data_IF_637594608463
#
_entry.id   IF_637594608463
#
_cell.length_a   1.000
_cell.length_b   1.000
_cell.length_c   1.000
_cell.angle_alpha   90.00
_cell.angle_beta   90.00
_cell.angle_gamma   90.00
#
_symmetry.space_group_name_H-M   'P 1'
#
loop_
_entity.id
_entity.type
_entity.pdbx_description
1 polymer ?
#
# COMPACT_ATOMS: atom_id res chain seq x y z
N UNK A 1 -12.33 -4.80 -3.45
CA UNK A 1 -10.75 -4.43 -3.16
C UNK A 1 -9.38 -5.22 -3.68
N UNK A 2 -8.54 -5.25 -3.82
CA UNK A 2 -7.39 -6.18 -4.31
C UNK A 2 -7.38 -7.38 -3.52
N UNK A 3 -7.17 -8.64 -3.80
CA UNK A 3 -6.96 -9.83 -2.77
C UNK A 3 -5.64 -9.63 -2.62
N UNK A 4 -4.63 -9.18 -2.06
CA UNK A 4 -3.32 -8.67 -1.36
C UNK A 4 -3.08 -10.03 -1.12
N UNK A 5 -3.77 -11.37 -0.13
CA UNK A 5 -3.47 -12.16 0.19
C UNK A 5 -3.16 -13.45 -0.97
N UNK A 6 -4.00 -13.48 -1.49
CA UNK A 6 -4.37 -14.27 -2.54
C UNK A 6 -3.17 -14.40 -3.33
N UNK A 7 -3.00 -13.20 -4.01
CA UNK A 7 -1.71 -12.33 -4.62
C UNK A 7 -0.69 -13.28 -3.81
N UNK A 8 -0.30 -12.67 -3.05
CA UNK A 8 1.16 -13.46 -2.12
C UNK A 8 1.31 -14.80 -1.92
N UNK A 9 -0.24 -15.54 -1.48
CA UNK A 9 0.23 -16.94 -1.72
C UNK A 9 0.22 -18.07 -2.97
N UNK A 10 -0.87 -17.19 -3.83
CA UNK A 10 0.08 -17.53 -5.26
C UNK A 10 1.86 -17.14 -5.74
N UNK A 11 2.08 -15.81 -4.86
CA UNK A 11 3.25 -15.54 -5.68
C UNK A 11 4.19 -16.81 -4.50
N UNK A 12 4.21 -16.67 -3.59
CA UNK A 12 5.01 -18.26 -3.20
C UNK A 12 4.37 -19.51 -3.58
N UNK A 13 3.49 -20.02 -3.94
CA UNK A 13 3.71 -21.56 -4.99
C UNK A 13 4.30 -21.33 -5.91
N UNK A 14 5.64 -22.37 -5.56
CA UNK A 14 6.46 -22.44 -6.60
C UNK A 14 6.69 -22.83 -7.39
N UNK A 15 5.30 -23.59 -8.14
CA UNK A 15 5.00 -24.60 -9.32
C UNK A 15 4.41 -23.77 -10.05
N UNK A 16 3.83 -22.51 -9.45
CA UNK A 16 2.86 -21.66 -10.29
C UNK A 16 3.34 -20.50 -10.93
N UNK A 17 4.28 -19.93 -9.71
CA UNK A 17 4.67 -18.41 -9.62
C UNK A 17 6.61 -18.66 -9.92
N UNK A 18 7.22 -18.21 -10.70
CA UNK A 18 8.38 -17.76 -11.05
C UNK A 18 9.09 -16.84 -10.12
N UNK A 19 9.74 -16.99 -9.02
CA UNK A 19 11.12 -16.40 -8.72
C UNK A 19 12.08 -16.07 -9.26
N UNK A 20 12.28 -15.02 -9.75
CA UNK A 20 13.72 -14.66 -10.62
C UNK A 20 14.49 -14.79 -8.98
N UNK A 21 14.87 -15.96 -8.71
CA UNK A 21 16.32 -15.78 -7.90
C UNK A 21 17.36 -16.34 -8.09
N UNK A 22 18.19 -16.06 -7.89
CA UNK A 22 19.52 -16.37 -7.92
C UNK A 22 19.52 -16.94 -6.19
N UNK A 23 19.62 -18.41 -6.51
CA UNK A 23 19.92 -18.90 -5.18
C UNK A 23 21.96 -19.09 -5.36
N UNK A 24 22.40 -18.33 -4.63
CA UNK A 24 23.87 -18.43 -4.73
C UNK A 24 24.24 -19.72 -4.31
N UNK A 25 25.08 -20.31 -4.70
CA UNK A 25 25.42 -21.56 -3.98
C UNK A 25 26.49 -21.39 -2.57
N UNK A 26 25.99 -21.60 -1.55
CA UNK A 26 26.72 -21.75 0.05
C UNK A 26 26.57 -20.76 0.81
N UNK A 27 25.90 -19.38 0.27
CA UNK A 27 25.48 -18.45 1.02
C UNK A 27 23.51 -18.51 1.33
N UNK A 28 23.70 -19.20 2.94
CA UNK A 28 22.37 -19.19 3.63
C UNK A 28 21.41 -17.95 4.08
N UNK A 29 22.18 -16.79 3.78
CA UNK A 29 21.35 -15.61 4.27
C UNK A 29 20.43 -14.69 3.28
N UNK A 30 19.57 -14.60 3.55
CA UNK A 30 17.99 -13.72 2.53
C UNK A 30 18.48 -12.42 2.42
N UNK A 31 20.13 -12.29 2.81
CA UNK A 31 19.93 -10.98 2.97
C UNK A 31 21.45 -10.51 1.85
N UNK A 32 21.76 -11.41 0.72
CA UNK A 32 22.94 -11.76 0.03
C UNK A 32 21.95 -10.15 -1.16
N UNK A 33 22.76 -9.10 -2.05
CA UNK A 33 22.74 -8.71 -2.51
C UNK A 33 22.33 -9.59 -3.82
N UNK A 34 21.00 -9.47 -4.78
CA UNK A 34 21.00 -9.89 -5.87
C UNK A 34 21.59 -9.34 -7.15
N UNK A 35 22.20 -9.38 -7.73
CA UNK A 35 23.34 -9.08 -8.61
C UNK A 35 22.88 -9.55 -10.67
N UNK A 36 21.65 -9.78 -10.52
CA UNK A 36 21.31 -10.64 -11.51
C UNK A 36 20.76 -9.53 -12.40
N UNK A 37 21.57 -9.71 -13.84
CA UNK A 37 21.89 -8.47 -14.88
C UNK A 37 20.97 -9.79 -16.03
N UNK A 38 21.03 -8.87 -17.22
CA UNK A 38 20.90 -8.78 -18.16
C UNK A 38 20.65 -10.60 -19.30
N UNK A 39 22.19 -11.36 -19.03
CA UNK A 39 22.31 -12.50 -19.62
C UNK A 39 21.95 -13.50 -18.25
N UNK A 40 21.53 -13.10 -16.77
CA UNK A 40 21.24 -14.22 -16.30
C UNK A 40 19.16 -13.63 -16.01
N UNK A 41 18.70 -12.81 -16.56
CA UNK A 41 17.24 -12.52 -16.67
C UNK A 41 16.81 -13.32 -18.26
N UNK A 42 18.22 -13.46 -19.40
CA UNK A 42 17.48 -14.30 -20.63
C UNK A 42 18.24 -15.84 -20.18
N UNK A 43 18.74 -16.05 -19.33
CA UNK A 43 18.66 -17.46 -18.84
C UNK A 43 17.83 -17.89 -17.90
N UNK A 44 17.16 -17.13 -17.33
CA UNK A 44 16.25 -17.45 -16.41
C UNK A 44 14.95 -17.03 -16.89
N UNK A 45 14.55 -17.01 -18.06
CA UNK A 45 13.25 -16.65 -18.78
C UNK A 45 13.30 -17.82 -20.17
N UNK A 46 14.15 -18.79 -20.26
CA UNK A 46 13.79 -19.90 -20.77
C UNK A 46 13.51 -20.66 -20.21
N UNK A 47 13.03 -20.79 -19.02
CA UNK A 47 12.47 -22.04 -18.05
C UNK A 47 11.03 -21.14 -18.13
N UNK A 48 9.88 -22.53 -17.85
CA UNK A 48 8.04 -21.98 -18.28
C UNK A 48 8.27 -20.96 -16.67
N UNK A 49 7.31 -20.33 -16.82
CA UNK A 49 6.72 -19.31 -16.27
C UNK A 49 5.82 -18.94 -16.18
N UNK A 50 4.73 -18.42 -15.43
CA UNK A 50 3.54 -17.81 -15.13
C UNK A 50 3.76 -16.49 -16.13
N UNK A 51 2.59 -16.74 -17.24
CA UNK A 51 2.74 -15.89 -18.62
C UNK A 51 2.07 -14.37 -18.09
N UNK A 52 1.17 -14.35 -16.88
CA UNK A 52 0.79 -13.17 -16.28
C UNK A 52 1.21 -12.57 -15.10
N UNK A 53 1.69 -13.27 -14.18
CA UNK A 53 2.26 -12.91 -13.17
C UNK A 53 3.32 -13.09 -12.91
N UNK A 54 4.42 -12.33 -12.47
CA UNK A 54 5.84 -12.68 -12.09
C UNK A 54 6.58 -11.73 -10.86
N UNK A 55 7.22 -12.34 -10.05
CA UNK A 55 8.08 -11.71 -8.89
C UNK A 55 9.17 -12.13 -9.07
N UNK A 56 9.45 -10.80 -8.97
CA UNK A 56 11.68 -10.12 -9.33
C UNK A 56 12.25 -10.35 -8.35
N UNK A 57 13.11 -11.04 -7.62
CA UNK A 57 14.10 -10.51 -6.73
C UNK A 57 15.28 -10.43 -6.70
N UNK A 58 15.74 -9.54 -6.43
CA UNK A 58 17.23 -8.53 -6.60
C UNK A 58 17.56 -8.98 -8.02
N UNK A 59 16.90 -8.14 -8.52
CA UNK A 59 17.38 -7.71 -9.69
C UNK A 59 18.23 -6.32 -10.13
N UNK A 60 19.63 -5.84 -11.14
CA UNK A 60 19.84 -4.94 -11.21
C UNK A 60 19.04 -4.67 -12.07
N UNK A 61 19.63 -3.00 -11.80
CA UNK A 61 19.11 -1.76 -12.67
C UNK A 61 18.60 -2.47 -14.15
N UNK A 62 19.79 -2.76 -14.67
CA UNK A 62 20.24 -3.33 -16.17
C UNK A 62 19.11 -4.67 -16.57
N UNK A 63 19.41 -5.08 -15.24
CA UNK A 63 18.60 -6.89 -15.51
C UNK A 63 17.07 -6.20 -15.84
N UNK A 64 16.66 -5.38 -14.48
CA UNK A 64 15.16 -4.66 -14.85
C UNK A 64 14.93 -3.95 -16.10
N UNK A 65 15.89 -3.19 -16.81
CA UNK A 65 15.47 -2.24 -18.15
C UNK A 65 15.37 -3.62 -19.01
N UNK A 66 16.51 -4.55 -18.92
CA UNK A 66 16.29 -5.80 -19.86
C UNK A 66 14.91 -6.46 -19.67
N UNK A 67 14.33 -6.73 -18.95
CA UNK A 67 13.37 -7.60 -18.30
C UNK A 67 12.09 -6.81 -18.80
N UNK A 68 11.65 -5.74 -18.57
CA UNK A 68 10.88 -4.64 -19.31
C UNK A 68 10.77 -4.61 -20.75
N UNK A 69 12.01 -4.77 -21.24
CA UNK A 69 11.73 -4.05 -22.68
C UNK A 69 12.11 -5.23 -23.40
N UNK A 70 12.30 -6.55 -22.83
CA UNK A 70 12.10 -7.78 -23.99
C UNK A 70 10.94 -9.11 -23.45
N UNK A 71 10.63 -8.94 -21.81
CA UNK A 71 10.03 -9.25 -21.39
C UNK A 71 9.05 -8.91 -21.07
N UNK A 72 8.90 -8.04 -20.24
CA UNK A 72 7.78 -7.18 -19.27
C UNK A 72 5.95 -6.70 -19.96
N UNK A 73 6.14 -7.17 -21.61
CA UNK A 73 5.10 -6.46 -22.01
C UNK A 73 3.54 -7.33 -21.79
N UNK A 74 4.09 -8.86 -21.69
CA UNK A 74 3.31 -9.91 -21.42
C UNK A 74 2.61 -10.10 -20.10
N UNK A 75 3.08 -9.37 -19.07
CA UNK A 75 2.48 -9.30 -17.49
C UNK A 75 1.68 -8.41 -17.27
N UNK A 76 0.30 -8.78 -16.34
CA UNK A 76 -0.36 -8.40 -15.85
C UNK A 76 0.16 -7.85 -14.73
N UNK A 77 0.89 -8.77 -13.82
CA UNK A 77 1.07 -8.12 -12.06
C UNK A 77 2.54 -8.32 -12.08
N UNK A 78 3.17 -7.50 -11.45
CA UNK A 78 5.00 -7.75 -11.16
C UNK A 78 5.16 -7.18 -9.87
N UNK A 79 5.76 -7.76 -8.98
CA UNK A 79 6.09 -8.18 -7.54
C UNK A 79 7.55 -7.91 -7.48
N UNK A 80 8.23 -7.00 -7.07
CA UNK A 80 9.74 -6.11 -7.12
C UNK A 80 10.07 -6.47 -5.81
N UNK A 81 10.15 -7.63 -5.46
CA UNK A 81 10.70 -8.38 -3.78
C UNK A 81 12.11 -7.89 -3.51
N UNK A 82 12.76 -7.36 -2.30
CA UNK A 82 13.88 -7.07 -2.28
C UNK A 82 14.55 -6.41 -3.44
N UNK A 83 14.19 -5.79 -4.73
CA UNK A 83 14.71 -5.20 -5.74
C UNK A 83 15.63 -3.99 -4.46
N UNK A 84 16.70 -4.15 -4.04
CA UNK A 84 17.45 -3.45 -3.23
C UNK A 84 18.15 -2.16 -4.28
N UNK A 85 18.34 -2.82 -5.97
CA UNK A 85 19.64 -2.45 -6.76
C UNK A 85 18.96 -1.36 -7.65
N UNK A 86 17.58 -1.22 -7.59
CA UNK A 86 16.93 -0.23 -8.86
C UNK A 86 16.79 0.71 -7.96
N UNK A 87 16.88 1.60 -8.94
CA UNK A 87 16.92 3.15 -8.44
C UNK A 87 16.06 4.15 -9.81
N UNK A 88 15.87 3.27 -10.39
CA UNK A 88 14.90 4.25 -11.56
C UNK A 88 13.67 2.90 -12.05
N UNK A 89 12.35 3.52 -11.89
CA UNK A 89 11.06 2.44 -11.84
C UNK A 89 10.71 2.97 -13.03
N UNK A 90 10.73 3.41 -14.07
CA UNK A 90 10.29 4.27 -15.46
C UNK A 90 10.03 3.09 -16.73
N UNK A 91 11.09 2.36 -16.53
CA UNK A 91 10.94 0.89 -17.24
C UNK A 91 9.30 0.92 -16.94
N UNK A 92 8.80 0.31 -16.19
CA UNK A 92 7.76 0.00 -15.63
C UNK A 92 6.32 1.17 -16.40
N UNK A 93 6.49 1.76 -17.08
CA UNK A 93 5.96 2.87 -17.36
C UNK A 93 5.27 2.51 -19.03
N UNK A 94 6.44 1.59 -19.35
CA UNK A 94 6.04 0.88 -21.07
C UNK A 94 5.44 -0.48 -20.94
N UNK A 95 4.97 -0.76 -20.11
CA UNK A 95 4.45 -2.06 -20.12
C UNK A 95 2.57 -1.75 -20.32
N UNK A 96 2.35 -2.10 -21.10
CA UNK A 96 0.63 -1.44 -21.43
C UNK A 96 -0.58 -2.90 -20.74
N UNK A 97 0.47 -3.98 -20.32
CA UNK A 97 -0.63 -4.80 -19.62
C UNK A 97 -0.95 -4.97 -18.31
N UNK A 98 -0.30 -3.97 -17.47
CA UNK A 98 0.29 -3.84 -16.45
C UNK A 98 -1.14 -3.44 -15.18
N UNK A 99 -1.82 -4.44 -14.87
CA UNK A 99 -2.66 -4.05 -13.83
C UNK A 99 -2.66 -3.82 -12.41
N UNK A 100 -0.85 -4.86 -11.74
CA UNK A 100 -0.78 -4.62 -10.78
C UNK A 100 0.39 -4.45 -10.00
N UNK A 101 1.13 -3.97 -9.15
CA UNK A 101 2.58 -3.57 -8.75
C UNK A 101 2.21 -3.61 -7.61
N UNK A 102 3.52 -4.36 -7.39
CA UNK A 102 3.84 -4.35 -5.97
C UNK A 102 5.64 -4.32 -5.48
N UNK A 103 5.99 -3.20 -4.78
CA UNK A 103 7.09 -3.03 -4.61
C UNK A 103 7.31 -3.15 -3.49
N UNK A 104 8.54 -4.75 -2.42
CA UNK A 104 8.92 -4.54 -1.04
C UNK A 104 10.04 -5.05 -1.51
N UNK A 105 10.53 -3.58 -0.18
CA UNK A 105 11.75 -3.46 0.18
C UNK A 105 12.66 -3.21 -0.65
N UNK A 106 12.82 -1.57 -1.38
CA UNK A 106 13.62 -1.01 -2.21
C UNK A 106 14.14 0.50 -1.40
N UNK A 107 15.22 0.32 -1.54
CA UNK A 107 16.35 1.24 -0.56
C UNK A 107 16.85 2.28 -1.47
N UNK A 108 16.34 2.23 -2.93
CA UNK A 108 17.14 3.16 -3.99
C UNK A 108 16.47 4.03 -4.38
N UNK A 109 15.27 3.49 -5.12
CA UNK A 109 14.46 4.61 -5.63
C UNK A 109 13.89 5.43 -4.86
N UNK A 110 14.06 6.33 -5.50
CA UNK A 110 13.56 7.85 -4.63
C UNK A 110 11.83 8.64 -5.12
N UNK A 111 11.80 7.89 -6.45
CA UNK A 111 10.46 8.44 -7.08
C UNK A 111 9.20 7.10 -7.51
N UNK A 112 8.29 7.34 -7.63
CA UNK A 112 6.98 6.71 -8.48
C UNK A 112 8.29 6.71 -9.84
N UNK A 113 6.71 6.03 -11.21
CA UNK A 113 7.16 6.41 -12.58
C UNK A 113 5.92 7.56 -12.73
N UNK A 114 5.86 7.72 -14.47
CA UNK A 114 4.87 8.06 -15.04
C UNK A 114 3.61 6.82 -15.34
N UNK A 115 2.83 7.27 -14.73
CA UNK A 115 1.19 5.88 -14.96
C UNK A 115 0.66 6.30 -15.96
N UNK A 116 0.97 6.98 -16.58
CA UNK A 116 0.01 7.79 -17.88
C UNK A 116 -0.22 6.80 -18.99
N UNK A 117 0.64 5.81 -19.09
CA UNK A 117 0.76 4.42 -20.29
C UNK A 117 0.40 3.43 -19.63
N UNK A 118 0.11 3.32 -18.37
CA UNK A 118 -0.08 2.47 -18.28
C UNK A 118 -2.01 2.24 -17.34
N UNK A 119 -2.70 2.24 -18.53
CA UNK A 119 -4.52 2.66 -19.09
C UNK A 119 -4.97 0.94 -18.11
N UNK A 120 -4.50 0.30 -17.60
CA UNK A 120 -4.59 -0.86 -17.54
C UNK A 120 -4.75 -1.24 -15.89
N UNK A 121 -3.75 -0.13 -14.90
CA UNK A 121 -2.84 -0.32 -13.86
C UNK A 121 -3.99 -0.19 -12.89
N UNK A 122 -4.86 -0.83 -12.32
CA UNK A 122 -5.75 -0.68 -10.74
C UNK A 122 -5.28 -0.65 -9.79
N UNK A 123 -3.89 -1.72 -9.22
CA UNK A 123 -3.49 -1.44 -7.93
C UNK A 123 -2.04 -1.20 -7.77
N UNK A 124 -1.41 -0.77 -6.51
CA UNK A 124 -0.57 -0.11 -6.29
C UNK A 124 -0.08 -0.77 -5.07
N UNK A 125 0.99 -1.79 -4.53
CA UNK A 125 1.00 -1.47 -3.26
C UNK A 125 2.83 -1.08 -2.91
N UNK A 126 2.99 -0.44 -2.10
CA UNK A 126 4.42 -0.31 -1.91
C UNK A 126 4.62 -0.10 -0.55
N UNK A 127 5.68 -1.22 0.11
CA UNK A 127 6.02 -1.55 1.59
C UNK A 127 7.31 -1.21 1.60
N UNK A 128 7.96 -0.66 2.37
CA UNK A 128 9.47 -0.27 3.33
C UNK A 128 10.44 -0.49 2.48
N UNK A 129 9.97 1.10 1.43
CA UNK A 129 10.50 1.90 0.47
C UNK A 129 11.07 3.11 0.97
N UNK A 130 12.21 3.60 1.82
CA UNK A 130 12.50 4.19 2.35
C UNK A 130 12.83 5.21 1.86
N UNK A 131 13.54 5.52 0.59
CA UNK A 131 13.86 6.68 0.00
C UNK A 131 12.93 7.26 -0.84
N UNK A 132 11.30 6.34 -0.62
CA UNK A 132 10.14 6.45 -2.37
C UNK A 132 9.71 7.93 -1.83
N UNK A 133 9.83 8.80 -2.66
CA UNK A 133 8.65 10.02 -2.51
C UNK A 133 7.20 9.63 -3.35
N UNK A 134 6.15 9.67 -2.13
CA UNK A 134 4.67 9.70 -3.19
C UNK A 134 4.53 11.13 -3.73
N UNK A 135 5.02 11.09 -5.28
CA UNK A 135 4.95 12.32 -5.70
C UNK A 135 3.52 12.48 -6.15
N UNK A 136 2.87 14.00 -5.81
CA UNK A 136 1.22 13.77 -6.24
C UNK A 136 1.22 13.64 -7.59
N UNK A 137 2.07 14.23 -8.56
CA UNK A 137 2.11 14.55 -9.91
C UNK A 137 2.23 13.48 -10.68
N UNK A 138 2.93 12.60 -9.96
CA UNK A 138 3.28 10.90 -10.57
C UNK A 138 2.04 9.90 -10.24
N UNK A 139 1.50 9.75 -8.95
CA UNK A 139 0.60 9.16 -8.87
C UNK A 139 -0.69 9.94 -9.60
N UNK A 140 -1.23 11.49 -9.32
CA UNK A 140 -2.26 11.81 -10.59
C UNK A 140 -1.85 11.61 -12.19
N UNK A 141 -1.29 11.05 -12.47
CA UNK A 141 -1.03 10.41 -14.01
C UNK A 141 -1.43 8.99 -14.37
N UNK A 142 -1.96 8.23 -13.54
CA UNK A 142 -2.24 6.79 -13.30
C UNK A 142 -4.10 6.59 -13.70
N UNK A 143 -4.65 6.84 -14.70
CA UNK A 143 -5.89 7.01 -15.46
C UNK A 143 -6.91 5.91 -14.64
N UNK A 144 -6.23 5.21 -14.28
CA UNK A 144 -7.66 3.77 -13.74
C UNK A 144 -7.13 3.19 -12.44
N UNK A 145 -6.17 3.39 -11.36
CA UNK A 145 -6.05 3.67 -10.45
C UNK A 145 -6.86 3.22 -9.10
N UNK A 146 -7.83 2.22 -8.96
CA UNK A 146 -8.49 1.99 -8.01
C UNK A 146 -8.11 1.32 -6.78
N UNK A 147 -7.02 1.43 -6.26
CA UNK A 147 -6.52 0.68 -5.22
C UNK A 147 -4.73 0.89 -4.86
N UNK A 148 -4.59 1.69 -3.64
CA UNK A 148 -3.44 1.81 -3.40
C UNK A 148 -3.44 1.71 -2.06
N UNK A 149 -2.40 0.62 -1.61
CA UNK A 149 -1.44 0.63 -0.41
C UNK A 149 -0.72 1.02 0.10
N UNK A 150 0.16 2.23 0.52
CA UNK A 150 1.23 2.32 0.94
C UNK A 150 1.79 1.59 2.65
N UNK A 151 2.49 0.87 2.77
CA UNK A 151 2.97 0.60 4.05
C UNK A 151 4.81 1.38 4.20
N UNK A 152 4.86 2.15 5.89
CA UNK A 152 5.87 2.97 5.90
C UNK A 152 7.11 1.77 6.04
N UNK A 153 8.16 2.21 6.50
CA UNK A 153 9.39 1.04 7.43
C UNK A 153 9.19 0.09 8.27
N UNK A 154 9.60 -1.01 8.20
CA UNK A 154 8.66 -2.36 9.32
C UNK A 154 9.10 -1.92 10.41
N UNK A 155 10.49 -1.04 11.00
CA UNK A 155 10.07 -0.46 12.87
C UNK A 155 10.03 1.22 12.50
N UNK A 156 9.97 2.02 10.99
CA UNK A 156 9.54 3.08 11.61
C UNK A 156 7.98 3.80 11.14
N UNK A 157 8.01 4.70 11.29
CA UNK A 157 6.62 5.53 10.51
C UNK A 157 7.25 6.46 8.96
N UNK A 158 7.15 6.60 7.93
CA UNK A 158 7.29 7.28 7.06
C UNK A 158 6.90 8.79 7.06
N UNK A 159 6.87 9.83 6.84
CA UNK A 159 6.52 11.22 6.93
C UNK A 159 6.12 11.18 5.87
N UNK A 160 4.67 12.20 5.84
CA UNK A 160 4.15 12.64 4.33
C UNK A 160 3.23 13.55 4.49
N UNK A 161 3.62 14.84 3.63
CA UNK A 161 3.56 16.05 4.13
C UNK A 161 2.27 16.30 4.11
N UNK A 162 1.53 15.84 3.18
CA UNK A 162 0.19 16.23 2.72
C UNK A 162 -0.46 14.76 2.47
N UNK A 163 -1.78 14.44 2.71
CA UNK A 163 -2.10 12.98 2.02
C UNK A 163 -3.53 13.90 0.72
N UNK A 164 -3.24 15.03 0.65
CA UNK A 164 -3.86 15.58 -0.76
C UNK A 164 -3.95 14.99 -1.99
N UNK A 165 -2.83 14.24 -2.52
CA UNK A 165 -2.38 13.19 -3.62
C UNK A 165 -3.66 12.82 -3.60
N UNK A 166 -3.99 11.50 -2.49
CA UNK A 166 -5.02 11.11 -3.10
C UNK A 166 -6.76 11.48 -3.57
N UNK A 167 -6.90 13.19 -3.41
CA UNK A 167 -7.84 13.79 -3.82
C UNK A 167 -7.70 13.80 -5.32
N UNK A 168 -6.22 13.20 -6.00
CA UNK A 168 -6.69 13.75 -7.30
C UNK A 168 -6.49 12.56 -8.18
N UNK A 169 -6.91 11.74 -7.31
CA UNK A 169 -6.69 10.00 -8.19
C UNK A 169 -8.62 10.07 -8.17
N UNK A 170 -9.18 9.83 -9.08
CA UNK A 170 -10.58 10.11 -9.51
C UNK A 170 -11.39 8.71 -9.61
N UNK A 171 -9.91 8.00 -10.23
CA UNK A 171 -10.78 6.33 -9.84
C UNK A 171 -10.47 5.55 -8.26
N UNK A 172 -9.75 6.34 -7.67
CA UNK A 172 -9.43 5.79 -6.25
C UNK A 172 -10.66 5.24 -5.05
N UNK A 173 -10.77 3.85 -5.22
CA UNK A 173 -11.70 3.48 -4.50
C UNK A 173 -11.23 2.56 -2.76
N UNK A 174 -9.76 2.11 -2.93
CA UNK A 174 -9.58 1.92 -1.46
C UNK A 174 -8.16 2.32 -1.01
N UNK A 175 -8.11 2.92 -0.12
CA UNK A 175 -6.98 3.44 0.29
C UNK A 175 -6.18 2.46 1.60
N UNK A 176 -5.25 2.04 1.97
CA UNK A 176 -4.70 1.71 2.83
C UNK A 176 -2.91 2.28 2.89
N UNK A 177 -3.78 3.04 4.56
CA UNK A 177 -1.90 3.80 4.69
C UNK A 177 -1.65 3.12 5.87
N UNK A 178 -0.41 2.61 5.75
CA UNK A 178 0.15 1.77 7.25
C UNK A 178 1.33 2.44 7.77
N UNK A 179 2.11 2.92 8.73
CA UNK A 179 3.06 3.34 8.86
C UNK A 179 3.35 4.68 8.46
N UNK A 180 2.38 5.72 8.24
CA UNK A 180 2.18 6.66 7.31
C UNK A 180 1.85 7.56 8.45
N UNK A 181 2.66 8.69 8.86
CA UNK A 181 2.46 9.69 9.72
C UNK A 181 2.07 11.55 8.57
N UNK A 182 1.64 11.62 8.33
CA UNK A 182 0.76 12.89 7.60
C UNK A 182 1.57 13.80 8.63
N UNK A 183 1.90 15.14 8.42
CA UNK A 183 2.43 16.25 9.31
C UNK A 183 1.03 16.95 10.14
N UNK A 184 0.42 17.26 9.22
CA UNK A 184 -0.58 17.94 9.99
C UNK A 184 -1.80 16.78 10.73
N UNK A 185 -1.64 15.90 10.50
CA UNK A 185 -2.81 14.83 11.02
C UNK A 185 -4.10 15.19 11.14
N UNK A 186 -4.10 15.40 9.45
CA UNK A 186 -5.53 15.74 8.81
C UNK A 186 -5.94 14.84 7.84
N UNK A 187 -6.94 14.62 7.50
CA UNK A 187 -7.67 13.47 6.42
C UNK A 187 -8.89 14.31 5.65
N UNK A 188 -8.54 16.40 4.97
CA UNK A 188 -8.86 16.59 4.31
C UNK A 188 -9.32 16.11 2.83
N UNK A 189 -8.76 15.16 2.58
CA UNK A 189 -8.34 15.06 1.54
C UNK A 189 -9.76 14.09 1.32
N UNK A 190 -10.10 13.55 1.96
CA UNK A 190 -12.12 12.87 1.87
C UNK A 190 -12.91 13.89 1.59
N UNK A 191 -13.17 15.04 1.81
CA UNK A 191 -13.53 15.93 1.53
C UNK A 191 -13.88 15.93 0.09
N UNK A 192 -13.10 15.33 -0.91
CA UNK A 192 -13.12 15.21 -2.34
C UNK A 192 -12.72 14.53 -2.87
N UNK A 193 -12.15 13.46 -2.45
CA UNK A 193 -11.78 12.15 -2.88
C UNK A 193 -13.55 10.94 -2.87
N UNK A 194 -14.12 11.55 -3.80
CA UNK A 194 -16.02 11.20 -3.86
C UNK A 194 -15.82 9.54 -4.04
N UNK A 195 -15.22 8.89 -4.82
CA UNK A 195 -15.32 7.83 -5.11
C UNK A 195 -14.49 6.82 -4.52
N UNK A 196 -14.12 7.67 -2.56
CA UNK A 196 -13.45 6.30 -2.38
C UNK A 196 -14.72 5.52 -1.56
N UNK A 197 -14.41 4.13 -1.22
CA UNK A 197 -15.05 3.63 -0.52
C UNK A 197 -14.65 2.94 0.31
N UNK A 198 -13.06 2.46 1.03
CA UNK A 198 -12.84 2.39 1.89
C UNK A 198 -11.16 2.96 2.34
N UNK A 199 -11.32 2.86 3.80
CA UNK A 199 -9.65 3.49 4.36
C UNK A 199 -9.10 3.37 5.38
N UNK A 200 -8.22 2.11 4.99
CA UNK A 200 -7.50 1.47 6.02
C UNK A 200 -6.08 2.23 6.56
N UNK A 201 -6.38 2.65 7.77
CA UNK A 201 -4.96 3.30 8.70
C UNK A 201 -4.67 2.86 9.79
N UNK A 202 -3.96 3.18 10.33
CA UNK A 202 -3.77 3.11 11.48
C UNK A 202 -4.08 3.78 12.45
N UNK A 203 -4.19 3.14 13.67
CA UNK A 203 -5.34 3.60 14.87
C UNK A 203 -4.85 4.60 15.82
N UNK A 204 -3.54 5.15 15.29
CA UNK A 204 -2.77 6.31 16.15
C UNK A 204 -2.57 7.44 15.38
N UNK A 205 -3.01 7.55 14.19
CA UNK A 205 -2.46 8.14 12.61
C UNK A 205 -3.11 9.93 13.07
N UNK A 206 -4.36 9.57 13.33
CA UNK A 206 -5.22 10.48 13.60
C UNK A 206 -6.00 10.73 14.96
N UNK A 207 -5.85 12.23 15.12
CA UNK A 207 -6.78 12.15 16.59
C UNK A 207 -8.27 11.89 16.78
N UNK A 208 -8.63 11.57 17.90
CA UNK A 208 -10.30 11.14 18.19
C UNK A 208 -11.25 11.46 17.33
N UNK A 209 -11.27 13.40 17.46
CA UNK A 209 -11.90 14.17 16.88
C UNK A 209 -11.74 14.25 15.38
N UNK A 210 -10.83 14.45 14.77
CA UNK A 210 -10.59 14.25 13.34
C UNK A 210 -11.24 12.49 12.84
N UNK A 211 -10.92 11.58 13.36
CA UNK A 211 -11.75 10.62 13.34
C UNK A 211 -13.26 10.84 12.76
N UNK A 212 -13.65 11.41 14.09
CA UNK A 212 -15.06 11.01 14.34
C UNK A 212 -15.63 12.33 12.78
N UNK A 213 -14.85 13.74 12.90
CA UNK A 213 -15.48 14.55 11.71
C UNK A 213 -15.05 13.13 10.30
N UNK A 214 -14.07 13.05 10.14
CA UNK A 214 -13.84 12.12 9.01
C UNK A 214 -15.47 11.05 9.00
N UNK A 215 -15.70 10.63 10.07
CA UNK A 215 -17.56 9.77 9.99
C UNK A 215 -18.09 10.30 9.47
N UNK A 216 -18.82 11.71 10.46
CA UNK A 216 -19.19 12.36 10.03
C UNK A 216 -19.24 12.93 8.50
N UNK A 217 -18.74 13.57 7.84
CA UNK A 217 -18.62 13.81 6.82
C UNK A 217 -18.84 12.46 5.39
N UNK A 218 -18.28 11.77 5.79
CA UNK A 218 -18.05 10.54 4.56
C UNK A 218 -18.75 8.99 5.21
N UNK A 219 -19.66 8.83 5.96
CA UNK A 219 -20.54 8.02 6.40
C UNK A 219 -20.59 6.60 5.69
N UNK A 220 -20.30 6.83 4.04
CA UNK A 220 -20.33 6.21 3.38
C UNK A 220 -18.93 5.11 2.78
N UNK A 221 -18.01 5.72 3.25
CA UNK A 221 -16.42 5.03 3.88
C UNK A 221 -16.10 4.18 4.96
N UNK A 222 -15.97 3.06 4.20
CA UNK A 222 -15.19 1.49 5.47
C UNK A 222 -14.22 1.69 5.92
N UNK A 223 -13.46 0.79 6.64
CA UNK A 223 -12.55 0.72 7.35
C UNK A 223 -12.44 0.53 8.61
N UNK A 224 -11.30 -0.27 9.37
CA UNK A 224 -11.40 -0.90 10.67
C UNK A 224 -11.47 -0.09 11.76
N UNK A 225 -10.69 0.81 11.49
CA UNK A 225 -10.38 2.46 12.40
C UNK A 225 -11.11 3.62 11.59
N UNK A 226 -12.17 3.35 10.81
CA UNK A 226 -13.08 4.62 10.51
C UNK A 226 -13.98 4.32 11.22
N UNK A 227 -14.38 4.79 12.85
CA UNK A 227 -15.28 4.40 13.90
C UNK A 227 -14.45 4.58 15.10
N UNK A 228 -15.45 4.56 16.06
CA UNK A 228 -14.65 4.60 17.77
C UNK A 228 -13.67 3.58 17.87
N UNK A 229 -13.35 2.65 17.30
CA UNK A 229 -12.28 1.54 18.07
C UNK A 229 -12.70 0.46 16.48
N UNK A 230 -11.16 -0.42 16.40
CA UNK A 230 -10.82 -1.27 15.76
C UNK A 230 -10.59 -2.96 16.66
N UNK A 231 -10.61 -3.31 15.85
CA UNK A 231 -9.63 -5.19 15.91
C UNK A 231 -8.01 -4.66 16.10
N UNK A 232 -7.56 -5.12 17.11
CA UNK A 232 -5.97 -4.43 17.32
C UNK A 232 -5.31 -5.78 16.44
N UNK A 233 -5.94 -6.55 16.65
CA UNK A 233 -5.38 -8.09 15.23
C UNK A 233 -6.04 -8.57 14.21
N UNK A 234 -6.36 -8.92 13.01
CA UNK A 234 -7.25 -9.46 12.34
C UNK A 234 -7.38 -10.79 13.17
N UNK A 235 -8.80 -10.94 12.86
CA UNK A 235 -9.45 -12.16 13.74
C UNK A 235 -9.55 -12.01 15.59
N UNK A 236 -8.81 -11.39 15.88
CA UNK A 236 -8.90 -11.10 17.35
C UNK A 236 -10.42 -10.61 17.82
N UNK A 237 -11.29 -11.59 18.67
CA UNK A 237 -11.96 -11.37 19.31
C UNK A 237 -11.78 -11.00 20.38
N UNK A 238 -10.93 -10.77 21.19
CA UNK A 238 -10.46 -10.18 22.94
C UNK A 238 -10.02 -9.02 23.05
N UNK A 239 -9.17 -8.34 21.65
CA UNK A 239 -8.29 -7.41 21.72
C UNK A 239 -8.83 -6.42 20.58
N UNK A 240 -8.77 -5.04 21.80
CA UNK A 240 -9.69 -4.10 19.98
C UNK A 240 -8.60 -2.62 20.77
N UNK A 241 -8.55 -2.07 19.96
CA UNK A 241 -7.64 -1.03 19.72
C UNK A 241 -8.78 0.48 19.64
N UNK A 242 -8.56 1.19 20.68
CA UNK A 242 -9.66 2.51 20.35
C UNK A 242 -8.93 3.71 19.78
N UNK A 243 -9.88 4.46 18.65
CA UNK A 243 -9.45 4.69 17.49
C UNK A 243 -8.87 6.43 17.64
N UNK A 244 -7.72 6.98 17.75
CA UNK A 244 -6.81 8.19 17.95
C UNK A 244 -5.60 8.12 18.45
N UNK A 245 -5.20 9.04 18.49
CA UNK A 245 -3.62 9.17 18.61
C UNK A 245 -3.63 8.55 19.97
N UNK A 246 -2.51 7.84 20.41
CA UNK A 246 -2.06 7.60 22.13
C UNK A 246 -3.03 6.67 22.46
N UNK A 247 -4.02 6.73 21.92
CA UNK A 247 -5.30 5.65 22.75
C UNK A 247 -5.07 3.99 22.92
N UNK A 248 -5.59 4.03 23.89
CA UNK A 248 -4.86 2.21 24.31
C UNK A 248 -5.28 1.31 23.69
N UNK A 249 -4.94 -0.20 23.49
CA UNK A 249 -5.61 -1.48 23.48
C UNK A 249 -6.33 -1.53 24.71
N UNK A 250 -7.54 -2.09 24.66
CA UNK A 250 -8.37 -3.34 25.71
C UNK A 250 -8.92 -4.57 25.88
N UNK A 251 -8.55 -4.98 26.44
CA UNK A 251 -9.18 -6.26 26.13
C UNK A 251 -10.27 -6.33 27.22
N UNK A 252 -11.26 -7.16 25.73
CA UNK A 252 -13.26 -7.65 26.11
C UNK A 252 -13.16 -8.60 26.80
N UNK A 253 -14.24 -8.60 27.57
CA UNK A 253 -15.29 -7.90 28.42
C UNK A 253 -14.41 -7.42 29.67
N UNK A 254 -13.01 -7.46 30.11
CA UNK A 254 -12.84 -6.99 31.34
C UNK A 254 -12.70 -5.57 30.98
N UNK A 255 -12.28 -4.89 30.03
CA UNK A 255 -12.52 -3.18 29.89
C UNK A 255 -13.60 -2.67 29.26
N UNK A 256 -14.94 -3.29 28.89
CA UNK A 256 -15.88 -3.02 28.85
C UNK A 256 -16.38 -1.24 28.91
N UNK A 257 -16.25 -1.11 30.18
CA UNK A 257 -16.80 0.18 31.00
C UNK A 257 -15.69 1.79 30.45
N UNK A 258 -15.05 1.19 29.70
CA UNK A 258 -13.67 2.30 28.99
C UNK A 258 -13.91 2.04 27.75
N UNK A 259 -14.58 0.99 27.17
CA UNK A 259 -14.34 1.48 25.47
C UNK A 259 -16.10 2.41 25.66
N UNK A 260 -17.22 1.71 26.74
CA UNK A 260 -18.21 2.31 26.55
C UNK A 260 -18.02 3.69 26.47
N UNK A 261 -17.37 4.40 27.68
CA UNK A 261 -17.36 5.83 27.61
C UNK A 261 -16.50 5.91 26.57
N UNK A 262 -15.65 5.41 25.79
CA UNK A 262 -14.97 6.30 24.62
C UNK A 262 -16.00 6.48 23.58
N UNK A 263 -16.26 5.15 23.16
CA UNK A 263 -17.94 5.45 22.44
C UNK A 263 -18.93 6.22 22.35
N UNK A 264 -19.57 6.75 23.77
CA UNK A 264 -19.99 7.72 23.75
C UNK A 264 -19.89 8.77 23.40
N UNK A 265 -18.15 9.38 23.66
CA UNK A 265 -17.50 10.66 23.81
C UNK A 265 -17.40 10.52 22.00
N UNK A 266 -17.11 9.86 21.48
CA UNK A 266 -17.03 9.68 19.86
C UNK A 266 -18.01 9.71 19.43
N UNK A 267 -18.87 9.21 19.34
CA UNK A 267 -20.75 9.36 19.00
C UNK A 267 -21.29 10.94 19.19
N UNK A 268 -20.99 11.44 20.30
CA UNK A 268 -21.07 12.59 20.59
C UNK A 268 -20.20 13.83 19.54
N UNK A 269 -19.00 13.33 19.24
CA UNK A 269 -18.36 14.10 18.36
C UNK A 269 -18.85 14.54 17.37
N UNK A 270 -19.11 12.97 16.47
CA UNK A 270 -20.01 12.55 15.04
C UNK A 270 -21.10 13.63 15.10
N UNK A 271 -21.87 13.44 15.89
CA UNK A 271 -23.14 14.20 16.16
C UNK A 271 -23.33 15.97 15.91
N UNK A 272 -22.02 16.41 16.89
CA UNK A 272 -21.57 17.51 17.05
C UNK A 272 -21.18 17.62 15.27
N UNK A 273 -20.28 17.17 15.05
CA UNK A 273 -19.56 17.64 13.31
C UNK A 273 -20.74 17.45 12.54
N UNK A 274 -22.00 16.85 12.37
CA UNK A 274 -22.92 16.43 11.31
C UNK A 274 -23.67 17.67 11.89
N UNK A 275 -24.03 18.35 12.94
CA UNK A 275 -24.69 19.26 13.04
C UNK A 275 -23.81 21.07 12.55
N UNK A 276 -22.74 21.37 12.44
CA UNK A 276 -21.68 22.03 12.41
C UNK A 276 -22.13 22.15 10.39
N UNK A 277 -22.44 21.00 9.80
CA UNK A 277 -22.75 20.90 8.38
C UNK A 277 -23.83 21.23 7.80
N UNK A 278 -24.62 21.33 8.92
CA UNK A 278 -26.13 21.45 8.27
C UNK A 278 -26.57 23.03 8.17
N UNK A 279 -26.24 23.12 6.68
CA UNK A 279 -26.90 24.94 6.41
C UNK A 279 -27.67 25.76 7.24
#
# INVERSE_FOLDING_TARGET
MFDYEQFFIHAFDAEKNLHITREMPGKTTELSPCDMGADDVDYEMQFPKNREMIRICGMTQEGFEHFCCKYGHTYRHISLFKCQMLSDLSPLGQLPKLEYVDIYWNIRSDRLWDMSKNINLKALHISDCKKMTYDPQLLSTAPTLEDISFCGIALDTYPMKSLEVFSRIPTLRNLTLRRIKPEDRTAYFLDTASDLETYEFDPGMYTTEEIARMVAKRPDVGGNFFKAYGQANPGSHTYFRVSGYRKPELQLPRQQKILDKHVAYFDALVERYRQEERP
#
